data_IF_355013156282
#
_entry.id   IF_355013156282
#
_cell.length_a   1.000
_cell.length_b   1.000
_cell.length_c   1.000
_cell.angle_alpha   90.00
_cell.angle_beta   90.00
_cell.angle_gamma   90.00
#
_symmetry.space_group_name_H-M   'P 1'
#
loop_
_entity.id
_entity.type
_entity.pdbx_description
1 polymer ?
#
# COMPACT_ATOMS: atom_id res chain seq x y z
N UNK A 1 7.65 13.28 -11.74
CA UNK A 1 6.86 12.89 -10.79
C UNK A 1 5.31 13.10 -10.87
N UNK A 2 4.91 14.54 -10.77
CA UNK A 2 3.41 14.93 -10.87
C UNK A 2 2.92 15.56 -12.60
N UNK A 3 4.02 15.62 -12.98
CA UNK A 3 3.39 15.09 -14.97
C UNK A 3 3.28 13.86 -15.18
N UNK A 4 4.28 12.69 -14.80
CA UNK A 4 3.64 11.75 -15.24
C UNK A 4 2.85 11.09 -14.70
N UNK A 5 2.51 11.16 -13.71
CA UNK A 5 0.73 10.69 -13.23
C UNK A 5 0.01 11.20 -13.82
N UNK A 6 -0.08 12.42 -14.06
CA UNK A 6 -1.26 13.12 -15.39
C UNK A 6 -1.36 12.18 -16.42
N UNK A 7 -0.20 12.31 -17.34
CA UNK A 7 0.30 11.39 -18.66
C UNK A 7 -0.49 9.85 -18.48
N UNK A 8 -0.15 9.46 -17.40
CA UNK A 8 -0.79 7.96 -17.13
C UNK A 8 -2.42 7.98 -17.21
N UNK A 9 -3.16 8.70 -16.33
CA UNK A 9 -4.62 8.32 -16.71
C UNK A 9 -5.09 9.28 -17.62
N UNK A 10 -4.37 9.70 -18.50
CA UNK A 10 -5.15 9.66 -20.00
C UNK A 10 -4.89 8.73 -21.13
N UNK A 11 -4.51 7.48 -20.47
CA UNK A 11 -4.26 6.37 -21.63
C UNK A 11 -4.72 4.96 -20.95
N UNK A 12 -5.11 5.52 -19.72
CA UNK A 12 -6.01 4.23 -19.22
C UNK A 12 -7.05 4.84 -18.71
N UNK A 13 -8.60 4.30 -18.75
CA UNK A 13 -9.81 4.74 -18.28
C UNK A 13 -10.31 5.34 -16.68
N UNK A 14 -8.95 5.75 -15.92
CA UNK A 14 -9.28 6.05 -14.81
C UNK A 14 -9.76 7.42 -13.98
N UNK A 15 -10.55 7.10 -13.32
CA UNK A 15 -11.12 8.60 -12.93
C UNK A 15 -10.08 8.70 -11.28
N UNK A 16 -9.89 9.77 -11.91
CA UNK A 16 -8.58 10.00 -10.93
C UNK A 16 -9.64 10.89 -9.67
N UNK A 17 -10.05 10.76 -8.61
CA UNK A 17 -10.06 11.17 -7.57
C UNK A 17 -9.47 11.49 -6.41
N UNK A 18 -9.15 13.47 -6.87
CA UNK A 18 -8.18 14.02 -5.47
C UNK A 18 -8.89 13.55 -4.46
N UNK A 19 -8.05 13.71 -3.03
CA UNK A 19 -8.65 14.16 -1.84
C UNK A 19 -8.62 15.51 -1.77
N UNK A 20 -9.55 16.44 -0.90
CA UNK A 20 -9.57 17.64 -0.67
C UNK A 20 -8.82 17.96 0.28
N UNK A 21 -7.88 19.19 -0.09
CA UNK A 21 -6.26 19.38 1.08
C UNK A 21 -7.49 19.87 2.13
N UNK A 22 -6.64 18.78 2.98
CA UNK A 22 -6.65 19.23 4.23
C UNK A 22 -7.83 18.09 5.11
N UNK A 23 -8.29 17.30 4.11
CA UNK A 23 -9.59 16.20 4.61
C UNK A 23 -8.81 14.96 4.51
N UNK A 24 -8.21 14.71 5.60
CA UNK A 24 -7.59 13.18 6.16
C UNK A 24 -8.49 11.96 6.64
N UNK A 25 -9.76 12.30 6.33
CA UNK A 25 -10.64 10.83 6.24
C UNK A 25 -10.58 10.27 4.94
N UNK A 26 -10.49 10.41 4.10
CA UNK A 26 -10.39 9.04 2.92
C UNK A 26 -8.66 9.13 3.00
N UNK A 27 -7.85 9.96 3.17
CA UNK A 27 -6.08 9.94 3.00
C UNK A 27 -5.71 9.04 4.44
N UNK A 28 -6.79 9.48 5.93
CA UNK A 28 -6.00 9.10 7.03
C UNK A 28 -5.58 7.53 7.49
N UNK A 29 -6.52 6.39 6.63
CA UNK A 29 -6.83 5.18 6.43
C UNK A 29 -5.52 4.49 5.20
N UNK A 30 -5.16 5.30 4.48
CA UNK A 30 -3.92 4.80 3.40
C UNK A 30 -3.13 5.53 4.04
N UNK A 31 -2.67 6.37 4.58
CA UNK A 31 -1.70 6.80 5.61
C UNK A 31 -1.72 5.69 6.48
N UNK A 32 -2.45 5.54 7.40
CA UNK A 32 -2.17 4.51 8.52
C UNK A 32 -2.17 2.91 7.84
N UNK A 33 -2.31 2.68 6.61
CA UNK A 33 -1.84 1.64 6.01
C UNK A 33 -0.41 1.80 5.66
N UNK A 34 -0.03 2.64 4.95
CA UNK A 34 1.22 2.96 4.45
C UNK A 34 2.48 3.13 5.70
N UNK A 35 1.80 3.59 6.55
CA UNK A 35 2.30 3.76 7.54
C UNK A 35 2.96 2.29 8.38
N UNK A 36 2.21 1.06 8.66
CA UNK A 36 1.99 -0.01 8.83
C UNK A 36 3.07 -0.91 7.90
N UNK A 37 2.95 -1.02 6.52
CA UNK A 37 3.75 -0.74 5.37
C UNK A 37 5.13 -0.53 5.83
N UNK A 38 5.09 0.51 6.10
CA UNK A 38 6.74 1.44 6.15
C UNK A 38 7.60 0.42 7.48
N UNK A 39 6.74 0.46 8.60
CA UNK A 39 7.20 -0.49 10.00
C UNK A 39 7.56 -1.57 9.40
N UNK A 40 7.03 -2.08 8.65
CA UNK A 40 7.11 -4.23 8.68
C UNK A 40 8.13 -3.99 7.61
N UNK A 41 8.71 -3.13 6.34
CA UNK A 41 9.32 -2.78 5.33
C UNK A 41 10.66 -2.57 6.83
N UNK A 42 10.54 -1.49 7.40
CA UNK A 42 12.05 -1.11 8.16
C UNK A 42 12.24 -2.22 9.33
N UNK A 43 11.37 -2.77 9.95
CA UNK A 43 11.84 -4.40 10.66
C UNK A 43 12.65 -5.39 9.68
N UNK A 44 11.91 -5.58 8.39
CA UNK A 44 12.48 -6.44 7.76
C UNK A 44 13.84 -5.70 7.36
N UNK A 45 14.29 -4.75 6.87
CA UNK A 45 15.27 -4.18 6.59
C UNK A 45 16.69 -4.42 7.86
N UNK A 46 15.94 -4.22 8.96
CA UNK A 46 17.00 -4.45 10.18
C UNK A 46 17.21 -5.65 10.24
N UNK A 47 16.27 -7.05 10.10
CA UNK A 47 16.39 -7.95 10.39
C UNK A 47 17.21 -8.89 9.27
N UNK A 48 17.01 -8.31 7.92
CA UNK A 48 17.30 -9.16 7.48
C UNK A 48 19.15 -8.45 6.84
N UNK A 49 19.52 -7.19 7.02
CA UNK A 49 20.25 -6.33 6.79
C UNK A 49 20.49 -6.75 4.83
N UNK A 50 21.66 -7.38 5.25
CA UNK A 50 21.85 -7.73 3.47
C UNK A 50 21.63 -9.15 3.00
N UNK A 51 20.72 -9.00 2.05
CA UNK A 51 19.22 -10.20 1.81
C UNK A 51 17.98 -9.57 1.73
N UNK A 52 18.05 -8.57 2.15
CA UNK A 52 16.19 -7.76 2.40
C UNK A 52 15.77 -7.93 0.87
N UNK A 53 16.13 -7.96 -0.02
CA UNK A 53 15.52 -7.88 -1.41
C UNK A 53 15.12 -8.94 -1.66
N UNK A 54 15.81 -10.05 -1.21
CA UNK A 54 15.51 -11.69 -1.30
C UNK A 54 14.54 -12.08 -0.29
N UNK A 55 13.94 -10.86 0.63
CA UNK A 55 13.06 -11.30 1.38
C UNK A 55 11.82 -10.54 1.01
N UNK A 56 11.89 -9.69 0.15
CA UNK A 56 11.07 -8.84 -0.20
C UNK A 56 9.70 -9.66 -0.59
N UNK A 57 9.66 -10.07 -1.57
CA UNK A 57 8.60 -11.08 -1.77
C UNK A 57 7.93 -11.61 -1.11
N UNK A 58 7.81 -11.91 -0.03
CA UNK A 58 7.18 -12.51 1.42
C UNK A 58 6.97 -11.55 2.30
N UNK A 59 7.53 -10.27 2.15
CA UNK A 59 7.26 -8.92 3.52
C UNK A 59 5.88 -8.48 1.80
N UNK A 60 5.67 -8.53 1.02
CA UNK A 60 4.53 -8.61 -0.21
C UNK A 60 3.65 -9.49 0.05
N UNK A 61 4.09 -10.93 -0.29
CA UNK A 61 3.00 -11.88 0.06
C UNK A 61 2.24 -11.40 1.32
N UNK A 62 3.20 -11.25 3.09
CA UNK A 62 2.19 -10.98 4.41
C UNK A 62 1.57 -10.07 4.49
N UNK A 63 1.90 -9.07 3.84
CA UNK A 63 1.00 -7.55 3.45
C UNK A 63 -0.22 -7.66 2.81
N UNK A 64 0.10 -8.42 1.90
CA UNK A 64 -1.61 -9.48 0.81
C UNK A 64 -2.17 -9.95 1.85
N UNK A 65 -2.00 -10.94 2.48
CA UNK A 65 -2.54 -12.19 2.80
C UNK A 65 -2.94 -11.83 4.72
N UNK A 66 -2.29 -10.51 5.16
CA UNK A 66 -2.64 -10.51 6.60
C UNK A 66 -3.88 -9.85 6.68
N UNK A 67 -4.64 -10.12 7.57
CA UNK A 67 -6.00 -9.56 8.06
C UNK A 67 -6.14 -8.55 8.41
N UNK A 68 -6.91 -7.48 7.70
CA UNK A 68 -7.13 -6.16 7.90
C UNK A 68 -8.21 -6.22 8.74
N UNK A 69 -8.42 -5.93 10.27
CA UNK A 69 -9.75 -5.72 11.01
C UNK A 69 -10.63 -4.14 10.64
N UNK A 70 -10.48 -3.58 9.32
CA UNK A 70 -11.25 -2.80 8.94
C UNK A 70 -11.89 -3.20 7.72
N UNK A 71 -11.69 -3.94 6.89
CA UNK A 71 -11.82 -4.65 5.65
C UNK A 71 -12.79 -5.89 6.17
N UNK A 72 -12.24 -6.27 7.49
CA UNK A 72 -12.44 -7.57 8.20
C UNK A 72 -12.30 -8.72 7.14
N UNK A 73 -10.99 -8.46 6.23
CA UNK A 73 -10.97 -9.70 5.55
C UNK A 73 -9.09 -9.36 4.93
N UNK A 74 -8.43 -10.52 4.50
CA UNK A 74 -7.04 -9.75 4.06
C UNK A 74 -7.42 -9.33 2.69
N UNK A 75 -6.56 -7.88 2.06
CA UNK A 75 -6.47 -7.68 1.11
C UNK A 75 -6.77 -7.99 0.04
N UNK A 76 -5.93 -9.27 -0.25
CA UNK A 76 -6.29 -10.80 -1.43
C UNK A 76 -7.24 -11.31 -1.04
N UNK A 77 -8.04 -11.76 -0.32
CA UNK A 77 -9.54 -12.36 -0.18
C UNK A 77 -10.10 -11.09 -0.39
N UNK A 78 -9.93 -10.11 0.03
CA UNK A 78 -11.33 -9.20 -0.74
C UNK A 78 -11.12 -8.68 -2.01
N UNK A 79 -9.92 -9.00 -2.66
CA UNK A 79 -9.81 -8.80 -3.76
C UNK A 79 -10.81 -10.19 -5.12
N UNK A 80 -10.22 -11.36 -4.22
CA UNK A 80 -10.29 -12.30 -5.11
C UNK A 80 -11.59 -13.29 -4.39
N UNK A 81 -12.30 -12.66 -3.63
CA UNK A 81 -13.80 -13.29 -2.97
C UNK A 81 -14.94 -12.58 -4.00
#
# INVERSE_FOLDING_TARGET
MKAEIANTSEALPTRLDMSTPYHSQTDGQIERTIRILDDMLCACVIDFRKGWDRHMPLVEFLCNNIYHTRIKAAPFEALRG
#
